data_IF_570104795088
#
_entry.id   IF_570104795088
#
_cell.length_a   1.000
_cell.length_b   1.000
_cell.length_c   1.000
_cell.angle_alpha   90.00
_cell.angle_beta   90.00
_cell.angle_gamma   90.00
#
_symmetry.space_group_name_H-M   'P 1'
#
loop_
_entity.id
_entity.type
_entity.pdbx_description
1 polymer ?
#
# COMPACT_ATOMS: atom_id res chain seq x y z
N UNK A 1 -18.97 31.35 53.96
CA UNK A 1 -18.16 31.46 52.65
C UNK A 1 -16.92 30.20 52.45
N UNK A 2 -17.50 28.83 51.85
CA UNK A 2 -17.86 28.09 50.67
C UNK A 2 -16.41 27.58 50.46
N UNK A 3 -15.77 26.19 50.62
CA UNK A 3 -14.59 25.58 50.34
C UNK A 3 -14.63 25.32 48.72
N UNK A 4 -13.29 25.79 48.34
CA UNK A 4 -13.17 25.29 46.67
C UNK A 4 -12.17 24.21 46.77
N UNK A 5 -13.46 23.42 46.30
CA UNK A 5 -13.22 21.68 44.85
C UNK A 5 -12.05 20.74 45.36
N UNK A 6 -13.10 19.70 45.30
CA UNK A 6 -12.02 18.63 45.21
C UNK A 6 -11.99 18.07 43.92
N UNK A 7 -10.21 17.00 43.81
CA UNK A 7 -10.08 16.02 42.54
C UNK A 7 -11.01 14.86 42.16
N UNK A 8 -10.54 14.29 41.51
CA UNK A 8 -9.99 13.78 40.28
C UNK A 8 -10.96 13.52 38.96
N UNK A 9 -10.34 13.28 37.93
CA UNK A 9 -10.88 12.46 36.67
C UNK A 9 -11.59 12.37 35.50
N UNK A 10 -11.21 12.28 34.46
CA UNK A 10 -11.57 11.72 33.39
C UNK A 10 -11.15 12.04 31.98
N UNK A 11 -9.90 11.26 31.67
CA UNK A 11 -10.61 10.59 30.41
C UNK A 11 -10.46 11.09 29.01
N UNK A 12 -9.15 10.75 27.69
CA UNK A 12 -8.93 10.53 26.70
C UNK A 12 -9.81 11.15 25.83
N UNK A 13 -9.68 12.26 24.88
CA UNK A 13 -10.66 12.05 23.48
C UNK A 13 -10.06 13.54 23.01
N UNK A 14 -9.39 14.07 22.13
CA UNK A 14 -9.55 13.76 20.67
C UNK A 14 -7.89 13.68 19.68
N UNK A 15 -7.39 12.46 19.32
CA UNK A 15 -5.90 13.16 18.47
C UNK A 15 -6.43 12.38 17.14
N UNK A 16 -7.45 12.86 16.75
CA UNK A 16 -8.26 12.56 15.96
C UNK A 16 -9.30 13.55 14.80
N UNK A 17 -8.56 14.72 15.07
CA UNK A 17 -8.56 15.92 13.79
C UNK A 17 -7.32 15.54 12.78
N UNK A 18 -7.07 14.42 12.87
CA UNK A 18 -6.32 13.81 11.29
C UNK A 18 -7.40 13.48 10.69
N UNK A 19 -7.97 14.23 10.20
CA UNK A 19 -8.70 14.10 8.67
C UNK A 19 -9.02 15.77 8.03
N UNK A 20 -8.23 15.89 7.03
CA UNK A 20 -9.12 16.68 5.90
C UNK A 20 -8.95 17.91 5.68
N UNK A 21 -7.85 18.82 5.40
CA UNK A 21 -8.42 19.41 4.44
C UNK A 21 -6.84 20.25 3.96
N UNK A 22 -6.61 20.34 2.23
CA UNK A 22 -6.00 21.32 1.31
C UNK A 22 -4.47 21.35 2.23
N UNK A 23 -3.40 20.97 1.41
CA UNK A 23 -2.39 21.81 0.53
C UNK A 23 -1.74 21.26 -0.40
N UNK A 24 -2.77 21.40 -1.37
CA UNK A 24 -2.06 21.03 -2.73
C UNK A 24 -1.39 22.50 -3.22
N UNK A 25 -0.05 21.77 -2.81
CA UNK A 25 0.69 23.04 -3.44
C UNK A 25 2.54 23.14 -2.63
N UNK A 26 3.38 22.27 -3.32
CA UNK A 26 5.00 22.52 -2.36
C UNK A 26 5.56 21.43 -2.92
N UNK A 27 6.60 21.63 -3.78
CA UNK A 27 7.63 20.10 -3.88
C UNK A 27 7.56 19.20 -3.18
N UNK A 28 6.96 17.63 -2.91
CA UNK A 28 7.86 17.23 -1.95
C UNK A 28 9.17 17.20 -1.24
N UNK A 29 9.43 17.32 -0.20
CA UNK A 29 10.89 17.45 -0.01
C UNK A 29 11.69 16.25 -0.38
N UNK A 30 12.95 16.31 -1.09
CA UNK A 30 13.77 15.28 -1.45
C UNK A 30 14.40 14.23 -0.54
N UNK A 31 13.08 13.36 -0.12
CA UNK A 31 13.36 12.30 0.67
C UNK A 31 12.06 11.03 0.30
N UNK A 32 12.18 10.10 0.85
CA UNK A 32 11.39 8.58 0.14
C UNK A 32 10.24 9.22 0.99
N UNK A 33 9.10 8.85 0.30
CA UNK A 33 8.07 9.44 0.84
C UNK A 33 6.70 8.10 0.06
N UNK A 34 6.02 7.18 1.24
CA UNK A 34 4.97 6.62 0.75
C UNK A 34 3.76 7.06 1.42
N UNK A 35 2.86 6.98 0.80
CA UNK A 35 1.30 7.60 0.85
C UNK A 35 0.78 6.50 0.41
N UNK A 36 -0.38 6.32 1.88
CA UNK A 36 -1.37 5.33 1.20
C UNK A 36 -2.71 6.09 0.94
N UNK A 37 -3.70 5.71 0.05
CA UNK A 37 -4.81 5.78 -0.22
C UNK A 37 -5.97 4.63 -0.41
N UNK A 38 -7.48 4.96 0.18
CA UNK A 38 -7.73 4.04 0.23
C UNK A 38 -9.14 4.53 -0.68
N UNK A 39 -9.29 3.94 -2.08
CA UNK A 39 -10.16 4.16 -3.20
C UNK A 39 -11.58 3.29 -2.55
N UNK A 40 -11.35 1.97 -2.21
CA UNK A 40 -12.48 1.21 -1.52
C UNK A 40 -11.94 0.84 -0.49
N UNK A 41 -13.15 -0.12 0.37
CA UNK A 41 -12.93 -0.37 1.81
C UNK A 41 -12.26 -1.99 1.71
N UNK A 42 -11.96 -2.27 1.04
CA UNK A 42 -11.44 -3.70 0.19
C UNK A 42 -9.79 -3.45 -0.32
N UNK A 43 -9.74 -2.34 -0.79
CA UNK A 43 -8.42 -1.42 -1.46
C UNK A 43 -7.56 -0.74 -1.00
N UNK A 44 -5.90 -0.98 -0.81
CA UNK A 44 -5.39 0.38 -0.23
C UNK A 44 -4.28 0.58 -1.67
N UNK A 45 -4.02 1.34 -2.26
CA UNK A 45 -2.98 1.71 -2.95
C UNK A 45 -1.89 2.49 -2.43
N UNK A 46 -0.38 2.14 -2.57
CA UNK A 46 0.56 2.74 -1.75
C UNK A 46 1.84 3.38 -2.88
N UNK A 47 1.59 4.90 -2.86
CA UNK A 47 2.49 5.36 -3.70
C UNK A 47 3.67 5.25 -3.06
N UNK A 48 4.90 4.47 -3.84
CA UNK A 48 5.94 5.15 -3.24
C UNK A 48 7.08 5.69 -4.23
N UNK A 49 7.83 6.69 -3.18
CA UNK A 49 8.58 7.35 -4.46
C UNK A 49 9.84 7.82 -3.32
N UNK A 50 10.78 7.97 -3.98
CA UNK A 50 12.61 8.32 -3.58
C UNK A 50 12.73 6.82 -3.05
N UNK A 51 13.85 6.97 -2.62
CA UNK A 51 14.46 5.46 -1.92
C UNK A 51 13.97 4.67 -0.80
N UNK A 52 14.19 3.65 -1.12
CA UNK A 52 12.90 2.41 0.29
C UNK A 52 14.53 2.61 1.03
N UNK A 53 14.35 3.16 2.43
CA UNK A 53 14.63 3.24 3.59
C UNK A 53 14.02 2.35 4.47
N UNK A 54 14.70 1.95 5.75
CA UNK A 54 13.88 0.88 6.63
C UNK A 54 12.66 1.79 7.47
N UNK A 55 12.51 2.84 7.30
CA UNK A 55 11.47 3.85 7.88
C UNK A 55 10.16 3.41 6.90
N UNK A 56 11.13 3.57 5.46
CA UNK A 56 9.99 3.35 4.35
C UNK A 56 9.19 1.71 4.63
N UNK A 57 10.05 0.67 4.62
CA UNK A 57 9.58 -0.73 5.17
C UNK A 57 8.55 -0.56 6.63
N UNK A 58 8.74 -0.18 8.04
CA UNK A 58 8.12 -0.08 9.23
C UNK A 58 6.97 1.13 8.74
N UNK A 59 6.96 2.03 7.63
CA UNK A 59 5.53 2.53 7.26
C UNK A 59 4.57 1.48 6.51
N UNK A 60 5.58 1.20 5.39
CA UNK A 60 4.35 -0.09 4.55
C UNK A 60 3.95 -0.86 5.80
N UNK A 61 4.41 -1.62 6.49
CA UNK A 61 4.29 -2.61 7.82
C UNK A 61 3.22 -2.06 8.21
N UNK A 62 3.62 -0.80 8.68
CA UNK A 62 2.08 -0.17 9.54
C UNK A 62 0.92 0.33 9.09
N UNK A 63 1.22 0.65 7.72
CA UNK A 63 -0.33 0.91 7.01
C UNK A 63 -0.41 -0.61 5.79
N UNK A 64 0.03 -1.62 5.75
CA UNK A 64 -0.15 -2.81 5.53
C UNK A 64 -0.71 -3.89 7.03
N UNK A 65 -1.05 -3.20 7.83
CA UNK A 65 -1.53 -3.78 9.62
C UNK A 65 -2.36 -2.63 9.96
N UNK A 66 -3.43 -3.02 9.23
CA UNK A 66 -4.81 -2.39 9.92
C UNK A 66 -5.65 -3.51 10.89
N UNK A 67 -6.15 -3.17 11.46
CA UNK A 67 -6.90 -3.98 12.94
C UNK A 67 -7.78 -5.32 12.05
N UNK A 68 -7.91 -6.18 13.44
CA UNK A 68 -8.44 -7.40 12.94
C UNK A 68 -9.90 -7.50 12.16
N UNK A 69 -10.41 -6.16 11.94
CA UNK A 69 -11.93 -6.19 11.10
C UNK A 69 -11.61 -5.63 9.87
N UNK A 70 -10.24 -5.26 9.72
CA UNK A 70 -9.33 -4.88 7.84
C UNK A 70 -10.23 -5.88 7.01
N UNK A 71 -10.79 -5.30 5.79
CA UNK A 71 -11.44 -6.02 4.99
C UNK A 71 -10.78 -6.11 3.79
N UNK A 72 -9.32 -5.34 3.86
CA UNK A 72 -8.51 -5.37 2.42
C UNK A 72 -8.08 -6.52 2.17
N UNK A 73 -8.81 -6.70 0.56
CA UNK A 73 -7.70 -7.84 -0.11
C UNK A 73 -7.02 -7.28 -1.47
N UNK A 74 -6.84 -6.29 -2.02
CA UNK A 74 -6.48 -5.61 -2.96
C UNK A 74 -5.40 -4.62 -1.96
N UNK A 75 -4.24 -4.95 -2.47
CA UNK A 75 -3.45 -3.57 -2.23
C UNK A 75 -2.34 -3.68 -3.17
N UNK A 76 -2.14 -2.25 -3.63
CA UNK A 76 -1.68 -1.82 -5.07
C UNK A 76 -0.45 -0.96 -4.62
N UNK A 77 0.44 -1.62 -4.94
CA UNK A 77 2.03 -0.54 -4.99
C UNK A 77 2.34 0.15 -6.42
N UNK A 78 1.93 1.36 -6.30
CA UNK A 78 2.56 2.65 -7.05
C UNK A 78 4.04 2.97 -7.28
N UNK A 79 4.70 2.62 -8.02
CA UNK A 79 6.16 2.63 -8.81
C UNK A 79 6.43 3.15 -9.55
N UNK A 80 5.17 4.10 -10.31
CA UNK A 80 5.16 4.59 -11.44
C UNK A 80 6.30 6.02 -11.68
N UNK A 81 6.76 6.58 -10.44
CA UNK A 81 8.03 7.59 -10.13
C UNK A 81 9.12 7.07 -10.12
N UNK A 82 9.43 5.47 -9.52
CA UNK A 82 10.86 5.38 -9.89
C UNK A 82 11.35 4.58 -11.08
N UNK A 83 12.67 5.04 -10.90
CA UNK A 83 13.08 4.92 -12.12
C UNK A 83 14.61 3.56 -11.95
N UNK A 84 14.67 3.10 -10.76
CA UNK A 84 15.70 1.72 -10.55
C UNK A 84 15.11 1.08 -8.94
N UNK A 85 15.17 -0.16 -9.22
CA UNK A 85 14.77 -0.84 -7.85
C UNK A 85 16.23 -1.57 -7.42
N UNK A 86 16.43 -1.37 -6.30
CA UNK A 86 17.75 -2.09 -5.58
C UNK A 86 17.50 -3.00 -4.52
N UNK A 87 18.43 -3.86 -4.04
CA UNK A 87 18.02 -4.78 -3.30
C UNK A 87 16.82 -4.69 -2.14
N UNK A 88 17.19 -3.51 -1.35
CA UNK A 88 16.08 -3.18 -0.32
C UNK A 88 14.65 -3.17 -0.98
N UNK A 89 14.77 -2.18 -2.36
CA UNK A 89 13.13 -2.40 -2.59
C UNK A 89 12.85 -3.72 -2.97
N UNK A 90 13.57 -4.45 -3.02
CA UNK A 90 13.43 -5.93 -3.94
C UNK A 90 12.12 -6.78 -2.49
N UNK A 91 13.44 -6.45 -1.61
CA UNK A 91 13.18 -6.93 -0.18
C UNK A 91 12.22 -6.19 -0.18
N UNK A 92 11.56 -5.04 0.16
CA UNK A 92 10.06 -4.23 0.72
C UNK A 92 8.99 -5.15 -0.08
N UNK A 93 9.03 -5.61 -1.51
CA UNK A 93 7.79 -5.83 -2.61
C UNK A 93 7.38 -7.31 -2.13
N UNK A 94 8.73 -8.14 -1.98
CA UNK A 94 8.48 -9.62 -1.58
C UNK A 94 8.12 -9.67 -0.11
N UNK A 95 8.23 -8.83 0.90
CA UNK A 95 7.55 -8.60 2.06
C UNK A 95 6.26 -8.39 2.13
N UNK A 96 6.35 -7.33 1.42
CA UNK A 96 4.60 -6.86 1.21
C UNK A 96 3.57 -8.01 0.34
N UNK A 97 4.53 -8.63 -0.41
CA UNK A 97 3.92 -9.61 -1.14
C UNK A 97 3.54 -10.83 -0.20
N UNK A 98 4.36 -11.11 0.37
CA UNK A 98 4.44 -12.27 2.00
C UNK A 98 2.86 -11.62 2.81
N UNK A 99 3.25 -10.39 3.66
CA UNK A 99 1.71 -9.68 4.30
C UNK A 99 0.29 -9.94 3.33
N UNK A 100 0.52 -9.72 2.76
CA UNK A 100 -1.04 -9.95 1.66
C UNK A 100 -1.73 -10.95 1.42
N UNK A 101 -0.24 -11.79 0.97
CA UNK A 101 -0.93 -12.98 0.49
C UNK A 101 -1.17 -14.04 2.08
N UNK A 102 -0.60 -13.76 3.26
CA UNK A 102 -1.20 -14.58 4.76
C UNK A 102 -2.32 -14.45 4.69
N UNK A 103 -2.96 -13.08 4.33
CA UNK A 103 -4.50 -12.58 4.57
C UNK A 103 -5.69 -13.12 3.75
N UNK A 104 -5.09 -14.06 2.71
CA UNK A 104 -5.83 -14.32 1.32
C UNK A 104 -6.28 -13.19 0.70
N UNK A 105 -5.46 -11.93 0.16
CA UNK A 105 -5.78 -10.98 0.00
C UNK A 105 -4.51 -11.34 -1.56
N UNK A 106 -4.74 -9.64 -2.55
CA UNK A 106 -3.39 -10.06 -3.83
C UNK A 106 -2.67 -8.58 -3.68
N UNK A 107 -1.25 -9.02 -3.99
CA UNK A 107 -0.68 -7.70 -4.14
C UNK A 107 -0.34 -7.50 -5.75
N UNK A 108 -0.64 -6.20 -6.03
CA UNK A 108 -0.41 -5.67 -7.50
C UNK A 108 0.28 -4.60 -7.56
N UNK A 109 1.30 -4.24 -8.67
CA UNK A 109 2.65 -3.69 -9.14
C UNK A 109 1.95 -2.27 -10.37
N UNK A 110 2.17 -1.15 -9.79
CA UNK A 110 2.21 -0.18 -11.03
C UNK A 110 3.74 0.35 -10.73
N UNK A 111 3.74 -0.43 -12.63
CA UNK A 111 5.24 0.57 -13.49
C UNK A 111 4.96 0.16 -14.91
N UNK A 112 4.98 1.60 -15.65
CA UNK A 112 5.66 1.27 -17.10
C UNK A 112 6.84 1.64 -17.26
N UNK A 113 7.80 1.10 -16.26
CA UNK A 113 9.25 1.40 -16.45
C UNK A 113 9.93 0.05 -16.79
N UNK A 114 10.54 -0.05 -17.75
CA UNK A 114 10.87 -0.83 -18.56
C UNK A 114 12.60 -1.54 -17.56
N UNK A 115 12.89 -0.54 -16.75
CA UNK A 115 13.90 -0.85 -15.63
C UNK A 115 14.01 -1.51 -14.69
N UNK A 116 12.21 -0.83 -14.01
CA UNK A 116 11.70 -1.68 -12.56
C UNK A 116 11.53 -2.86 -13.56
N UNK A 117 10.19 -3.61 -14.57
CA UNK A 117 10.48 -4.34 -14.63
C UNK A 117 11.65 -5.51 -14.85
N UNK A 118 12.46 -4.98 -15.94
CA UNK A 118 13.79 -5.54 -15.38
C UNK A 118 14.35 -6.07 -13.93
N UNK A 119 14.32 -5.46 -13.57
CA UNK A 119 14.67 -5.87 -12.05
C UNK A 119 13.51 -7.01 -11.27
N UNK A 120 12.34 -6.10 -11.09
CA UNK A 120 11.67 -7.34 -10.91
C UNK A 120 11.47 -8.73 -11.54
N UNK A 121 11.76 -8.85 -12.85
CA UNK A 121 11.93 -10.03 -13.64
C UNK A 121 13.61 -10.58 -13.16
N UNK A 122 14.61 -9.69 -12.89
CA UNK A 122 15.59 -10.50 -12.50
C UNK A 122 15.77 -11.22 -10.97
N UNK A 123 14.76 -10.52 -10.23
CA UNK A 123 14.50 -11.27 -8.60
C UNK A 123 13.46 -12.21 -8.64
N UNK A 124 12.77 -12.61 -9.61
CA UNK A 124 11.69 -13.47 -10.33
C UNK A 124 10.76 -13.10 -9.52
N UNK A 125 10.39 -11.50 -9.09
CA UNK A 125 8.96 -11.27 -8.75
C UNK A 125 7.90 -11.13 -9.41
N UNK A 126 8.47 -10.99 -10.75
CA UNK A 126 7.38 -10.67 -12.36
C UNK A 126 6.34 -12.15 -12.12
N UNK A 127 6.93 -13.10 -11.78
CA UNK A 127 6.28 -14.44 -11.67
C UNK A 127 5.29 -14.79 -10.36
N UNK A 128 4.98 -14.08 -9.54
CA UNK A 128 4.70 -13.49 -8.08
C UNK A 128 3.54 -12.06 -8.31
N UNK A 129 3.65 -11.43 -9.04
CA UNK A 129 3.42 -9.71 -8.74
C UNK A 129 2.69 -9.79 -9.83
N UNK A 130 1.53 -9.62 -9.86
CA UNK A 130 0.52 -8.78 -11.12
C UNK A 130 0.90 -7.38 -11.25
N UNK A 131 1.62 -7.13 -12.51
CA UNK A 131 2.10 -6.14 -12.89
C UNK A 131 0.95 -5.12 -13.70
N UNK A 132 1.16 -3.81 -13.45
CA UNK A 132 -0.06 -2.68 -14.47
C UNK A 132 0.71 -2.03 -14.97
N UNK A 133 0.60 -1.27 -15.80
CA UNK A 133 0.98 0.18 -16.54
C UNK A 133 0.44 1.11 -15.68
N UNK A 134 -1.06 1.01 -15.28
CA UNK A 134 -1.76 2.62 -14.43
C UNK A 134 -2.66 1.71 -13.44
N UNK A 135 -2.90 2.46 -12.26
CA UNK A 135 -3.07 2.20 -10.96
C UNK A 135 -4.76 2.00 -11.59
N UNK A 136 -5.46 2.74 -13.01
CA UNK A 136 -6.34 2.25 -13.10
C UNK A 136 -6.63 1.21 -13.53
N UNK A 137 -5.92 -0.03 -14.16
CA UNK A 137 -5.65 -1.28 -14.80
C UNK A 137 -5.71 -1.98 -13.89
N UNK A 138 -4.54 -1.73 -12.71
CA UNK A 138 -4.78 -2.21 -11.49
C UNK A 138 -5.78 -2.62 -10.08
N UNK A 139 -6.39 -1.51 -10.17
CA UNK A 139 -7.90 -1.42 -9.60
C UNK A 139 -8.60 -2.09 -10.59
N UNK A 140 -8.77 -2.52 -11.64
CA UNK A 140 -9.88 -3.14 -12.37
C UNK A 140 -9.48 -4.21 -11.75
N UNK A 141 -11.06 -5.00 -11.47
CA UNK A 141 -11.44 -6.40 -11.13
C UNK A 141 -10.23 -7.28 -12.17
N UNK A 142 -10.09 -8.48 -11.32
CA UNK A 142 -9.18 -9.67 -11.95
C UNK A 142 -10.37 -10.20 -12.60
N UNK A 143 -10.22 -9.71 -13.99
CA UNK A 143 -11.20 -10.49 -15.05
C UNK A 143 -10.76 -12.06 -14.52
N UNK A 144 -11.68 -12.85 -14.06
CA UNK A 144 -11.84 -13.93 -14.12
C UNK A 144 -11.05 -14.54 -14.99
N UNK A 145 -10.22 -15.60 -15.12
CA UNK A 145 -10.10 -16.33 -16.17
C UNK A 145 -11.52 -16.72 -17.35
N UNK A 146 -11.48 -16.80 -18.54
CA UNK A 146 -12.70 -17.04 -18.70
C UNK A 146 -12.94 -18.80 -18.47
N UNK A 147 -14.02 -18.88 -18.28
CA UNK A 147 -14.67 -20.28 -17.45
C UNK A 147 -14.47 -21.27 -18.52
N UNK A 148 -13.39 -22.07 -18.58
CA UNK A 148 -13.13 -22.97 -19.41
C UNK A 148 -14.59 -23.67 -19.88
N UNK A 149 -15.01 -24.11 -20.87
CA UNK A 149 -16.30 -24.44 -21.23
C UNK A 149 -16.31 -26.11 -20.87
N UNK A 150 -18.06 -26.08 -19.77
CA UNK A 150 -18.45 -27.32 -19.30
C UNK A 150 -18.53 -28.40 -20.14
N UNK A 151 -17.39 -29.29 -20.27
CA UNK A 151 -17.13 -30.48 -20.70
C UNK A 151 -18.14 -31.66 -20.44
N UNK A 152 -19.54 -31.40 -20.86
CA UNK A 152 -20.58 -32.55 -20.77
C UNK A 152 -20.26 -33.56 -21.54
N UNK A 153 -19.79 -34.17 -21.07
CA UNK A 153 -20.38 -36.10 -21.49
C UNK A 153 -20.00 -37.12 -21.30
#
# INVERSE_FOLDING_TARGET
MTPENRTPEARTENAQAVALRETIEGRPPAGPSVQATFPRPDTVVITVSGTVDAETVEKLETILWPQPTSTTRLVVVDLSTMYLLNVPDLQLLTHAHMLTQTRGGTLRIVTSNRAVQDALQAAGLHALLECHDTIHTALAPTAAPPDAPHRTS
#
